data_IF_271288370458
#
_entry.id   IF_271288370458
#
_cell.length_a   1.000
_cell.length_b   1.000
_cell.length_c   1.000
_cell.angle_alpha   90.00
_cell.angle_beta   90.00
_cell.angle_gamma   90.00
#
_symmetry.space_group_name_H-M   'P 1'
#
loop_
_entity.id
_entity.type
_entity.pdbx_description
1 polymer ?
#
# COMPACT_ATOMS: atom_id res chain seq x y z
N UNK A 1 8.40 -27.65 9.39
CA UNK A 1 8.44 -26.93 8.05
C UNK A 1 9.82 -26.01 8.63
N UNK A 2 10.97 -26.47 7.98
CA UNK A 2 12.25 -26.03 8.39
C UNK A 2 12.14 -23.98 7.96
N UNK A 3 12.24 -23.23 9.42
CA UNK A 3 12.25 -21.76 9.19
C UNK A 3 13.49 -21.93 7.87
N UNK A 4 14.92 -22.40 7.48
CA UNK A 4 15.78 -22.16 6.47
C UNK A 4 15.13 -21.96 4.96
N UNK A 5 13.91 -22.32 4.82
CA UNK A 5 12.98 -22.35 3.65
C UNK A 5 12.58 -21.31 3.14
N UNK A 6 12.13 -20.10 4.01
CA UNK A 6 11.98 -18.83 3.96
C UNK A 6 13.35 -18.19 3.09
N UNK A 7 13.15 -17.97 2.14
CA UNK A 7 14.09 -17.10 1.38
C UNK A 7 13.95 -15.16 2.16
N UNK A 8 14.94 -15.34 2.50
CA UNK A 8 14.54 -13.80 3.72
C UNK A 8 14.54 -12.63 2.30
N UNK A 9 13.36 -12.00 2.43
CA UNK A 9 13.13 -10.36 2.15
C UNK A 9 14.43 -9.75 1.94
N UNK A 10 15.88 -9.95 2.44
CA UNK A 10 16.89 -9.44 2.24
C UNK A 10 17.32 -8.72 1.66
N UNK A 11 16.88 -9.37 0.14
CA UNK A 11 17.60 -9.56 -1.39
C UNK A 11 16.47 -8.56 -1.73
N UNK A 12 15.43 -8.46 -1.74
CA UNK A 12 14.69 -7.20 -2.37
C UNK A 12 14.59 -6.10 -1.41
N UNK A 13 15.18 -6.23 -0.66
CA UNK A 13 15.40 -4.36 0.78
C UNK A 13 16.01 -3.77 0.12
N UNK A 14 17.69 -4.00 -0.44
CA UNK A 14 18.64 -3.02 -1.02
C UNK A 14 17.91 -2.00 -1.75
N UNK A 15 17.55 -2.95 -3.33
CA UNK A 15 16.49 -2.13 -4.38
C UNK A 15 15.33 -1.23 -3.89
N UNK A 16 14.96 -1.78 -2.70
CA UNK A 16 13.68 -0.61 -2.10
C UNK A 16 14.45 0.48 -1.40
N UNK A 17 15.70 -0.15 -0.69
CA UNK A 17 16.45 1.33 -0.24
C UNK A 17 17.13 2.10 -1.15
N UNK A 18 17.78 2.11 -2.15
CA UNK A 18 18.32 2.71 -3.02
C UNK A 18 16.72 3.42 -4.00
N UNK A 19 15.75 2.95 -4.28
CA UNK A 19 14.60 3.48 -4.28
C UNK A 19 13.74 4.54 -3.99
N UNK A 20 14.18 4.45 -2.59
CA UNK A 20 13.64 5.22 -1.42
C UNK A 20 14.49 6.34 -1.12
N UNK A 21 16.11 6.09 -1.13
CA UNK A 21 17.14 7.51 -1.19
C UNK A 21 16.96 8.04 -1.98
N UNK A 22 16.36 7.70 -3.73
CA UNK A 22 16.75 8.16 -4.44
C UNK A 22 15.72 9.11 -4.47
N UNK A 23 14.03 8.60 -4.41
CA UNK A 23 12.88 9.69 -3.87
C UNK A 23 12.99 10.40 -3.23
N UNK A 24 13.64 10.33 -1.84
CA UNK A 24 14.05 11.43 -1.17
C UNK A 24 15.31 12.16 -1.38
N UNK A 25 16.23 12.17 -2.04
CA UNK A 25 17.00 12.89 -2.77
C UNK A 25 16.46 13.90 -3.93
N UNK A 26 15.42 13.17 -5.00
CA UNK A 26 15.09 14.30 -5.79
C UNK A 26 13.53 15.27 -5.30
N UNK A 27 13.30 15.11 -3.96
CA UNK A 27 11.85 15.61 -3.46
C UNK A 27 12.42 16.82 -2.84
N UNK A 28 13.65 16.54 -2.36
CA UNK A 28 14.17 17.78 -2.27
C UNK A 28 13.91 18.45 -0.43
N UNK A 29 13.55 18.07 0.18
CA UNK A 29 13.69 18.44 1.70
C UNK A 29 12.55 17.30 3.15
N UNK A 30 11.90 16.58 2.78
CA UNK A 30 11.38 15.99 4.23
C UNK A 30 10.20 14.99 3.15
N UNK A 31 10.34 13.58 3.85
CA UNK A 31 9.67 12.60 3.81
C UNK A 31 9.09 12.32 5.14
N UNK A 32 8.11 11.70 4.91
CA UNK A 32 6.90 10.80 6.38
C UNK A 32 6.80 9.39 5.31
N UNK A 33 6.36 8.12 6.23
CA UNK A 33 6.43 6.90 6.04
C UNK A 33 5.41 6.68 6.49
N UNK A 34 4.04 6.00 6.18
CA UNK A 34 3.46 6.14 6.64
C UNK A 34 3.15 4.40 6.53
N UNK A 35 2.95 3.83 7.44
CA UNK A 35 2.06 2.23 7.38
C UNK A 35 0.88 1.83 8.03
N UNK A 36 0.67 0.55 8.04
CA UNK A 36 -0.65 0.14 9.03
C UNK A 36 -0.06 -0.30 10.56
N UNK A 37 -1.16 -1.28 11.29
CA UNK A 37 -0.62 -1.63 12.53
C UNK A 37 0.11 -3.37 12.39
N UNK A 38 0.05 -3.60 10.76
CA UNK A 38 0.00 -4.77 10.38
C UNK A 38 1.48 -4.99 10.59
N UNK A 39 1.96 -6.05 11.18
CA UNK A 39 3.49 -6.46 11.98
C UNK A 39 4.03 -6.65 10.54
N UNK A 40 3.74 -7.07 9.87
CA UNK A 40 4.71 -7.72 8.58
C UNK A 40 5.21 -5.99 7.70
N UNK A 41 3.99 -5.35 7.59
CA UNK A 41 4.43 -3.79 6.82
C UNK A 41 5.11 -2.60 7.83
N UNK A 42 4.87 -3.34 9.32
CA UNK A 42 5.93 -2.40 10.37
C UNK A 42 7.48 -3.21 10.15
N UNK A 43 7.64 -4.13 10.12
CA UNK A 43 8.99 -4.73 9.82
C UNK A 43 9.41 -4.70 9.04
N UNK A 44 8.83 -4.26 7.93
CA UNK A 44 9.32 -4.37 6.04
C UNK A 44 9.69 -2.67 6.49
N UNK A 45 9.25 -2.10 7.05
CA UNK A 45 9.18 -0.01 7.14
C UNK A 45 10.70 -0.06 8.19
N UNK A 46 10.57 -0.75 8.99
CA UNK A 46 11.65 -0.95 10.10
C UNK A 46 13.07 -1.65 8.69
N UNK A 47 12.90 -2.36 8.56
CA UNK A 47 14.21 -2.92 8.17
C UNK A 47 14.46 -1.65 6.88
N UNK A 48 13.81 -0.73 6.10
CA UNK A 48 13.51 0.00 5.28
C UNK A 48 14.41 1.18 5.90
N UNK A 49 13.68 1.25 6.87
CA UNK A 49 14.43 2.80 8.10
C UNK A 49 14.63 2.99 9.00
N UNK A 50 15.16 2.01 9.18
CA UNK A 50 15.65 1.89 11.14
C UNK A 50 17.09 2.50 10.49
N UNK A 51 17.85 3.23 9.63
CA UNK A 51 19.05 3.77 9.79
C UNK A 51 18.79 4.65 8.91
N UNK A 52 17.43 5.90 9.28
CA UNK A 52 17.34 6.71 8.74
C UNK A 52 16.50 7.91 9.52
N UNK A 53 16.55 9.23 9.45
CA UNK A 53 15.80 10.23 10.48
C UNK A 53 14.47 10.06 9.89
N UNK A 54 13.65 9.12 9.27
CA UNK A 54 12.57 9.54 8.83
C UNK A 54 11.69 8.66 9.69
N UNK A 55 10.78 9.38 9.97
CA UNK A 55 9.99 9.13 11.43
C UNK A 55 8.89 7.89 10.07
N UNK A 56 8.36 6.42 10.77
CA UNK A 56 7.62 6.18 10.84
C UNK A 56 6.10 5.55 11.35
N UNK A 57 5.48 6.51 10.52
CA UNK A 57 4.08 7.12 11.57
C UNK A 57 2.98 5.78 11.07
N UNK A 58 2.22 5.00 12.17
CA UNK A 58 0.69 3.98 11.98
C UNK A 58 -0.12 5.03 11.57
N UNK A 59 -0.52 4.63 10.30
CA UNK A 59 -2.56 4.77 10.09
C UNK A 59 -2.95 3.80 9.20
N UNK A 60 -3.95 3.50 10.42
CA UNK A 60 -4.79 1.98 9.77
C UNK A 60 -5.78 2.14 8.69
N UNK A 61 -5.64 3.66 7.85
CA UNK A 61 -6.35 3.34 6.66
C UNK A 61 -5.45 3.41 5.41
N UNK A 62 -4.35 3.21 6.19
CA UNK A 62 -3.49 2.41 4.90
C UNK A 62 -3.50 0.70 5.02
N UNK A 63 -4.16 -0.07 6.45
CA UNK A 63 -4.50 -1.32 6.38
C UNK A 63 -4.94 -1.96 4.82
N UNK A 64 -4.41 -3.19 4.61
CA UNK A 64 -5.36 -4.18 3.51
C UNK A 64 -6.23 -4.32 3.85
N UNK A 65 -7.13 -4.53 2.71
CA UNK A 65 -8.55 -4.38 2.68
C UNK A 65 -8.84 -5.79 3.85
N UNK A 66 -9.97 -5.49 4.37
CA UNK A 66 -10.44 -6.80 5.04
C UNK A 66 -11.74 -7.53 3.86
N UNK A 67 -11.38 -8.80 4.10
CA UNK A 67 -11.41 -9.92 2.96
C UNK A 67 -12.41 -10.81 3.73
N UNK A 68 -12.73 -10.52 5.12
CA UNK A 68 -13.29 -11.14 6.30
C UNK A 68 -12.70 -12.42 6.50
N UNK A 69 -13.43 -13.52 7.65
CA UNK A 69 -12.94 -14.52 7.87
C UNK A 69 -12.91 -15.89 6.80
N UNK A 70 -13.80 -15.56 5.87
CA UNK A 70 -14.01 -16.88 4.71
C UNK A 70 -12.64 -16.82 3.80
N UNK A 71 -12.15 -15.36 3.53
CA UNK A 71 -11.19 -15.18 2.07
C UNK A 71 -9.74 -15.39 3.13
N UNK A 72 -9.76 -15.20 4.17
CA UNK A 72 -8.69 -14.89 5.18
C UNK A 72 -7.69 -15.61 4.64
N UNK A 73 -6.35 -15.75 4.28
CA UNK A 73 -5.24 -16.55 4.26
C UNK A 73 -5.38 -17.38 3.13
N UNK A 74 -6.83 -17.45 2.39
CA UNK A 74 -6.42 -18.12 0.48
C UNK A 74 -5.80 -17.24 -0.40
N UNK A 75 -5.05 -18.45 -0.96
CA UNK A 75 -4.06 -17.92 -2.67
C UNK A 75 -5.84 -17.26 -3.33
N UNK A 76 -5.35 -15.54 -3.72
CA UNK A 76 -6.25 -15.47 -4.60
C UNK A 76 -5.84 -15.70 -5.91
N UNK A 77 -4.07 -16.22 -6.32
CA UNK A 77 -3.91 -16.71 -7.82
C UNK A 77 -4.40 -18.46 -7.95
N UNK A 78 -4.61 -18.60 -6.93
CA UNK A 78 -4.98 -19.92 -7.68
C UNK A 78 -6.61 -20.24 -7.49
N UNK A 79 -7.26 -19.27 -7.04
CA UNK A 79 -8.72 -19.39 -6.69
C UNK A 79 -9.52 -17.94 -7.95
N UNK A 80 -10.13 -18.44 -8.84
CA UNK A 80 -10.80 -17.51 -9.63
C UNK A 80 -12.01 -16.88 -8.84
N UNK A 81 -11.56 -15.68 -8.53
CA UNK A 81 -11.97 -14.27 -7.71
C UNK A 81 -12.49 -13.93 -8.57
N UNK A 82 -13.60 -13.03 -8.88
CA UNK A 82 -13.42 -11.61 -9.95
C UNK A 82 -13.54 -10.80 -8.72
N UNK A 83 -12.21 -10.11 -8.36
CA UNK A 83 -12.48 -8.96 -7.66
C UNK A 83 -13.30 -7.78 -8.24
N UNK A 84 -14.01 -7.96 -9.45
CA UNK A 84 -14.54 -7.02 -9.78
C UNK A 84 -16.04 -6.93 -9.06
N UNK A 85 -16.30 -8.38 -8.69
CA UNK A 85 -17.83 -8.80 -7.77
C UNK A 85 -17.17 -8.02 -6.43
N UNK A 86 -16.05 -7.15 -5.94
CA UNK A 86 -16.23 -6.87 -4.87
C UNK A 86 -16.04 -5.27 -4.35
N UNK A 87 -15.97 -4.68 -5.72
CA UNK A 87 -15.67 -3.39 -6.03
C UNK A 87 -16.81 -2.29 -5.39
N UNK A 88 -18.28 -2.37 -5.26
CA UNK A 88 -19.15 -1.50 -4.31
C UNK A 88 -19.80 -2.90 -3.35
N UNK A 89 -19.44 -4.25 -3.53
CA UNK A 89 -20.12 -5.36 -2.58
C UNK A 89 -19.50 -5.25 -1.49
N UNK A 90 -19.47 -5.31 -0.13
CA UNK A 90 -18.26 -5.82 0.68
C UNK A 90 -17.97 -7.33 0.46
N UNK A 91 -17.03 -7.59 0.92
CA UNK A 91 -16.57 -9.32 1.22
C UNK A 91 -17.79 -9.21 2.55
N UNK A 92 -17.99 -10.54 3.03
CA UNK A 92 -18.90 -10.68 4.11
C UNK A 92 -17.99 -10.55 5.15
N UNK A 93 -18.82 -9.70 5.93
CA UNK A 93 -17.86 -9.31 7.29
C UNK A 93 -16.71 -8.21 6.91
N UNK A 94 -16.53 -8.04 6.02
CA UNK A 94 -15.24 -6.87 5.92
C UNK A 94 -15.41 -6.06 4.75
N UNK A 95 -14.74 -5.36 3.84
CA UNK A 95 -14.78 -4.05 2.94
C UNK A 95 -15.13 -4.52 1.51
N UNK A 96 -15.68 -3.47 0.99
CA UNK A 96 -15.60 -3.22 -0.20
C UNK A 96 -14.42 -2.28 -0.62
N UNK A 97 -13.80 -2.74 -2.28
CA UNK A 97 -12.60 -1.85 -2.36
C UNK A 97 -12.84 -0.22 -2.82
N UNK A 98 -14.80 0.11 -2.79
CA UNK A 98 -14.89 1.07 -2.65
C UNK A 98 -14.41 1.86 -1.31
N UNK A 99 -15.24 0.99 -0.72
CA UNK A 99 -14.77 1.11 0.92
C UNK A 99 -13.34 1.37 1.21
N UNK A 100 -12.67 0.76 0.84
CA UNK A 100 -10.75 0.77 0.69
C UNK A 100 -10.64 2.28 0.10
N UNK A 101 -11.06 2.47 -0.76
CA UNK A 101 -10.82 3.48 -1.79
C UNK A 101 -11.08 4.97 -1.36
N UNK A 102 -12.08 4.50 -0.15
CA UNK A 102 -12.56 6.28 0.99
C UNK A 102 -11.64 6.27 1.96
N UNK A 103 -11.52 5.30 2.65
CA UNK A 103 -10.54 5.40 3.66
C UNK A 103 -9.29 5.89 3.21
N UNK A 104 -8.49 5.32 1.84
CA UNK A 104 -7.43 5.87 1.41
C UNK A 104 -7.35 6.80 0.83
N UNK A 105 -8.72 7.29 -0.09
CA UNK A 105 -8.74 8.96 0.10
C UNK A 105 -8.74 9.93 1.15
N UNK A 106 -9.36 9.58 2.55
CA UNK A 106 -9.74 10.11 3.38
C UNK A 106 -7.81 10.26 4.25
N UNK A 107 -7.28 9.69 4.10
CA UNK A 107 -5.65 9.60 4.16
C UNK A 107 -4.89 10.80 3.44
N UNK A 108 -5.33 10.54 2.36
CA UNK A 108 -4.54 11.46 1.39
C UNK A 108 -5.01 13.17 0.89
N UNK A 109 -6.49 13.42 1.56
CA UNK A 109 -7.12 13.97 2.06
C UNK A 109 -6.64 15.07 3.23
N UNK A 110 -6.21 14.37 4.11
CA UNK A 110 -5.48 14.85 5.31
C UNK A 110 -4.03 14.76 5.23
N UNK A 111 -3.14 14.34 4.94
CA UNK A 111 -1.97 13.88 4.61
C UNK A 111 -1.47 15.33 3.89
N UNK A 112 -2.06 15.65 2.56
CA UNK A 112 -1.90 16.74 1.63
C UNK A 112 -1.96 18.38 2.34
N UNK A 113 -2.55 18.33 3.17
CA UNK A 113 -2.94 19.33 4.02
C UNK A 113 -1.98 19.31 4.95
N UNK A 114 -1.47 18.55 5.33
CA UNK A 114 -0.19 18.43 6.40
C UNK A 114 1.19 18.87 5.84
N UNK A 115 1.36 18.56 4.57
CA UNK A 115 2.34 17.73 3.60
C UNK A 115 2.77 18.78 2.25
N UNK A 116 2.83 19.79 2.18
CA UNK A 116 2.49 20.86 0.93
C UNK A 116 3.60 20.31 0.24
N UNK A 117 4.95 19.92 0.80
CA UNK A 117 6.29 19.81 -0.07
C UNK A 117 6.64 18.17 0.14
N UNK A 118 5.85 17.30 0.63
CA UNK A 118 6.46 15.96 1.40
C UNK A 118 6.39 14.90 0.34
N UNK A 119 6.98 14.07 0.58
CA UNK A 119 6.78 13.07 -0.22
C UNK A 119 6.37 11.99 0.83
N UNK A 120 5.57 11.37 0.59
CA UNK A 120 4.58 10.24 1.42
C UNK A 120 5.15 8.87 1.14
N UNK A 121 5.69 8.43 1.47
CA UNK A 121 6.15 6.47 1.30
C UNK A 121 5.10 5.64 2.16
N UNK A 122 4.57 4.36 1.63
CA UNK A 122 3.46 3.82 2.09
C UNK A 122 4.25 2.23 1.85
N UNK A 123 3.88 1.53 2.46
CA UNK A 123 4.35 0.22 3.14
C UNK A 123 2.79 -0.68 2.71
N UNK A 124 2.67 -1.14 1.54
CA UNK A 124 0.80 -1.40 1.12
C UNK A 124 0.41 -2.56 0.86
N UNK A 125 -0.74 -3.38 0.61
CA UNK A 125 -1.23 -4.43 0.18
C UNK A 125 -0.30 -4.61 -1.37
N UNK A 126 -0.58 -5.73 -2.01
CA UNK A 126 -0.06 -5.79 -3.53
C UNK A 126 -1.14 -5.24 -4.18
N UNK A 127 -2.59 -4.93 -4.00
CA UNK A 127 -3.24 -4.19 -4.62
C UNK A 127 -3.26 -2.54 -4.40
N UNK A 128 -2.57 -2.39 -3.57
CA UNK A 128 -2.45 -0.75 -3.11
C UNK A 128 -2.45 0.21 -4.53
N UNK A 129 -1.31 -0.21 -5.47
CA UNK A 129 -1.12 0.48 -6.61
C UNK A 129 -2.77 0.67 -7.26
N UNK A 130 -3.59 -0.17 -7.42
CA UNK A 130 -4.86 0.28 -7.82
C UNK A 130 -5.14 1.41 -7.54
N UNK A 131 -5.76 1.00 -6.06
CA UNK A 131 -6.29 2.12 -4.94
C UNK A 131 -5.68 3.23 -5.25
N UNK A 132 -4.61 3.55 -5.13
CA UNK A 132 -4.00 5.12 -5.46
C UNK A 132 -4.22 5.04 -7.19
N UNK A 133 -4.16 4.58 -7.80
CA UNK A 133 -4.47 4.81 -9.36
C UNK A 133 -5.95 5.38 -9.90
N UNK A 134 -6.72 4.75 -8.58
CA UNK A 134 -7.97 5.03 -8.87
C UNK A 134 -7.98 6.50 -8.05
N UNK A 135 -7.64 6.78 -7.31
CA UNK A 135 -7.61 7.88 -6.32
C UNK A 135 -7.04 9.28 -7.00
N UNK A 136 -5.81 8.97 -7.36
CA UNK A 136 -4.47 9.96 -8.07
C UNK A 136 -4.80 9.94 -9.50
N UNK A 137 -5.22 9.12 -10.08
CA UNK A 137 -5.37 9.21 -11.90
C UNK A 137 -6.38 9.16 -12.36
N UNK A 138 -7.69 9.31 -11.16
CA UNK A 138 -9.00 9.08 -11.60
C UNK A 138 -9.38 7.54 -13.01
N UNK A 139 -8.31 6.69 -12.41
CA UNK A 139 -9.14 5.76 -13.67
C UNK A 139 -10.22 4.92 -12.52
N UNK A 140 -11.11 4.05 -13.40
CA UNK A 140 -11.98 3.25 -12.43
C UNK A 140 -11.73 2.25 -11.56
N UNK A 141 -12.43 2.22 -10.67
CA UNK A 141 -11.84 1.10 -9.46
C UNK A 141 -11.95 -0.23 -10.10
N UNK A 142 -12.83 -0.70 -11.62
CA UNK A 142 -12.37 -1.38 -11.89
C UNK A 142 -11.44 -2.00 -12.55
N UNK A 143 -11.52 -1.48 -13.39
CA UNK A 143 -9.78 -1.29 -14.26
C UNK A 143 -8.62 -1.03 -14.09
N UNK A 144 -9.05 -0.45 -12.66
CA UNK A 144 -7.33 -0.05 -11.70
C UNK A 144 -7.02 -1.49 -11.11
N UNK A 145 -8.24 -2.51 -10.79
CA UNK A 145 -7.89 -3.83 -9.66
C UNK A 145 -7.69 -5.00 -11.25
N UNK A 146 -8.14 -4.29 -12.58
CA UNK A 146 -7.53 -5.03 -13.42
C UNK A 146 -6.72 -5.29 -13.81
N UNK A 147 -5.79 -3.72 -13.79
CA UNK A 147 -4.57 -3.32 -14.84
C UNK A 147 -3.25 -4.03 -13.63
N UNK A 148 -3.97 -3.90 -12.69
CA UNK A 148 -2.89 -3.50 -11.55
C UNK A 148 -1.42 -3.77 -11.69
N UNK A 149 -1.32 -4.96 -12.26
CA UNK A 149 -0.48 -5.46 -12.04
C UNK A 149 0.85 -4.54 -13.60
N UNK A 150 0.30 -3.57 -14.17
CA UNK A 150 1.12 -2.51 -14.97
C UNK A 150 1.03 -1.44 -14.05
N UNK A 151 0.40 -1.41 -13.35
CA UNK A 151 0.39 0.23 -12.25
C UNK A 151 1.79 0.38 -11.66
N UNK A 152 2.47 1.06 -11.74
CA UNK A 152 4.05 1.33 -11.19
C UNK A 152 3.88 2.75 -11.12
N UNK A 153 5.42 3.93 -10.20
CA UNK A 153 6.03 4.90 -10.18
C UNK A 153 4.71 5.74 -8.98
N UNK A 154 5.31 6.68 -9.02
CA UNK A 154 5.10 7.36 -7.84
C UNK A 154 3.34 8.22 -8.63
N UNK A 155 2.96 8.22 -7.24
CA UNK A 155 1.02 8.98 -7.53
C UNK A 155 1.43 10.15 -6.86
N UNK A 156 0.78 11.30 -7.63
CA UNK A 156 1.09 12.47 -7.29
C UNK A 156 -0.55 13.01 -7.19
N UNK A 157 -1.39 13.43 -5.67
CA UNK A 157 -2.17 13.86 -5.13
C UNK A 157 -2.40 14.82 -4.80
N UNK A 158 -3.66 15.69 -5.86
CA UNK A 158 -3.59 17.43 -5.47
C UNK A 158 -5.00 17.54 -5.22
#
# INVERSE_FOLDING_TARGET
MDPSLRLPFKNQTRGLVLLVSDLIAKSGTSAAVYTSSMRRQKETCEDLFSNTSIPIIIDERLRQIDNGPQYTGMNFDEGKRDYLEFIDKPFPQGESFGDFARRVREFLDEKSKQHREHTIITIGWRLSPAIFAHICRGVSLERAITDNANISGPFTYR
#
